data_IF_659922971549
#
_entry.id   IF_659922971549
#
_cell.length_a   1.000
_cell.length_b   1.000
_cell.length_c   1.000
_cell.angle_alpha   90.00
_cell.angle_beta   90.00
_cell.angle_gamma   90.00
#
_symmetry.space_group_name_H-M   'P 1'
#
loop_
_entity.id
_entity.type
_entity.pdbx_description
1 polymer ?
#
# COMPACT_ATOMS: atom_id res chain seq x y z
N UNK A 1 -10.42 11.34 1.48
CA UNK A 1 -10.44 12.10 2.86
C UNK A 1 -11.61 11.62 3.92
N UNK A 2 -11.58 11.08 4.93
CA UNK A 2 -12.62 10.81 5.70
C UNK A 2 -12.75 11.54 6.70
N UNK A 3 -14.36 12.17 6.47
CA UNK A 3 -14.71 12.66 7.84
C UNK A 3 -15.40 11.86 8.51
N UNK A 4 -15.43 11.74 9.35
CA UNK A 4 -15.95 10.48 10.53
C UNK A 4 -17.74 10.28 10.56
N UNK A 5 -18.51 11.33 10.04
CA UNK A 5 -19.92 11.09 9.25
C UNK A 5 -20.37 10.84 8.20
N UNK A 6 -19.15 10.93 7.02
CA UNK A 6 -19.31 10.83 5.41
C UNK A 6 -18.75 9.45 5.52
N UNK A 7 -20.36 8.56 5.30
CA UNK A 7 -19.90 7.33 4.55
C UNK A 7 -19.76 6.99 2.93
N UNK A 8 -19.80 8.02 2.74
CA UNK A 8 -19.61 8.31 0.93
C UNK A 8 -18.35 8.11 0.68
N UNK A 9 -17.98 7.38 -0.53
CA UNK A 9 -17.25 6.54 -1.40
C UNK A 9 -16.90 7.81 -2.56
N UNK A 10 -16.17 8.12 -3.24
CA UNK A 10 -16.59 9.13 -4.55
C UNK A 10 -15.04 8.36 -5.14
N UNK A 11 -15.05 8.53 -6.52
CA UNK A 11 -13.89 8.09 -7.54
C UNK A 11 -13.93 9.87 -8.17
N UNK A 12 -12.66 9.95 -8.10
CA UNK A 12 -12.35 11.61 -8.73
C UNK A 12 -11.49 11.73 -9.78
N UNK A 13 -11.64 12.14 -10.68
CA UNK A 13 -11.04 12.17 -12.07
C UNK A 13 -10.76 13.50 -12.00
N UNK A 14 -8.96 13.55 -11.91
CA UNK A 14 -8.56 14.91 -11.52
C UNK A 14 -8.02 15.85 -12.22
N UNK A 15 -8.63 15.49 -13.47
CA UNK A 15 -8.60 16.23 -15.12
C UNK A 15 -9.43 16.93 -15.64
N UNK A 16 -10.68 16.22 -15.32
CA UNK A 16 -12.23 16.51 -16.06
C UNK A 16 -13.08 16.91 -15.08
N UNK A 17 -12.72 17.11 -13.46
CA UNK A 17 -13.36 17.05 -12.69
C UNK A 17 -14.82 16.35 -12.21
N UNK A 18 -14.75 15.19 -13.11
CA UNK A 18 -15.79 13.74 -12.67
C UNK A 18 -16.19 13.40 -11.67
N UNK A 19 -16.83 13.28 -11.09
CA UNK A 19 -17.27 12.41 -9.58
C UNK A 19 -17.65 11.66 -9.95
N UNK A 20 -17.66 10.13 -9.45
CA UNK A 20 -18.58 8.96 -9.68
C UNK A 20 -18.72 8.89 -8.04
N UNK A 21 -19.94 8.83 -7.34
CA UNK A 21 -20.22 8.18 -6.52
C UNK A 21 -20.17 6.25 -6.30
N UNK A 22 -20.04 5.97 -5.01
CA UNK A 22 -20.00 4.43 -4.92
C UNK A 22 -20.62 4.03 -3.44
N UNK A 23 -21.06 2.97 -3.18
CA UNK A 23 -21.81 2.55 -2.36
C UNK A 23 -21.08 3.20 -0.80
N UNK A 24 -22.09 3.45 0.27
CA UNK A 24 -21.54 3.74 1.35
C UNK A 24 -20.59 2.75 2.08
N UNK A 25 -19.69 2.90 2.71
CA UNK A 25 -18.99 2.45 3.82
C UNK A 25 -19.89 1.86 4.73
N UNK A 26 -21.02 1.91 5.10
CA UNK A 26 -21.53 1.74 6.30
C UNK A 26 -21.99 0.49 6.06
N UNK A 27 -22.55 -0.33 4.96
CA UNK A 27 -22.75 -2.00 4.89
C UNK A 27 -21.06 -2.43 5.11
N UNK A 28 -20.14 -2.11 4.75
CA UNK A 28 -18.98 -3.21 5.06
C UNK A 28 -18.61 -2.85 6.42
N UNK A 29 -18.97 -1.93 7.11
CA UNK A 29 -19.72 -2.36 8.63
C UNK A 29 -19.76 -2.93 9.63
N UNK A 30 -20.84 -3.63 8.94
CA UNK A 30 -21.64 -4.80 9.04
C UNK A 30 -21.31 -6.44 9.20
N UNK A 31 -20.52 -6.16 8.30
CA UNK A 31 -19.45 -7.58 7.95
C UNK A 31 -18.31 -7.44 8.95
N UNK A 32 -17.63 -6.60 9.61
CA UNK A 32 -16.42 -7.11 10.35
C UNK A 32 -16.77 -8.20 11.69
N UNK A 33 -16.13 -9.06 11.67
CA UNK A 33 -16.69 -10.20 12.60
C UNK A 33 -16.20 -9.63 13.89
N UNK A 34 -17.17 -10.13 14.78
CA UNK A 34 -16.96 -9.21 16.09
C UNK A 34 -16.21 -10.07 16.96
N UNK A 35 -15.66 -11.34 16.88
CA UNK A 35 -14.25 -11.78 17.15
C UNK A 35 -13.14 -11.04 16.86
N UNK A 36 -13.12 -10.04 15.75
CA UNK A 36 -11.68 -9.29 15.75
C UNK A 36 -11.36 -8.36 16.81
N UNK A 37 -10.29 -8.10 17.41
CA UNK A 37 -10.07 -7.51 18.34
C UNK A 37 -10.41 -6.19 18.95
N UNK A 38 -11.34 -5.49 19.67
CA UNK A 38 -12.26 -4.35 20.03
C UNK A 38 -13.05 -4.31 18.00
N UNK A 39 -13.50 -4.95 18.02
CA UNK A 39 -15.03 -4.92 16.70
C UNK A 39 -15.96 -4.98 17.68
N UNK A 40 -16.10 -5.06 18.35
CA UNK A 40 -16.95 -4.73 19.56
C UNK A 40 -17.51 -3.29 19.91
N UNK A 41 -16.89 -2.80 19.83
CA UNK A 41 -16.64 -1.25 19.87
C UNK A 41 -17.73 -0.38 18.62
N UNK A 42 -18.23 0.51 18.63
CA UNK A 42 -18.46 1.19 17.37
C UNK A 42 -17.29 1.60 16.65
N UNK A 43 -16.86 2.71 17.46
CA UNK A 43 -15.44 3.71 17.14
C UNK A 43 -14.49 2.74 16.25
N UNK A 44 -14.28 1.59 17.07
CA UNK A 44 -12.91 1.04 16.76
C UNK A 44 -13.37 -0.21 15.49
N UNK A 45 -14.81 -0.22 14.83
CA UNK A 45 -15.01 -0.81 13.38
C UNK A 45 -14.85 -0.13 12.39
N UNK A 46 -14.76 1.23 12.53
CA UNK A 46 -13.82 1.63 11.29
C UNK A 46 -12.12 1.81 11.07
N UNK A 47 -11.55 1.42 12.42
CA UNK A 47 -10.34 0.69 12.05
C UNK A 47 -9.72 -0.47 10.88
N UNK A 48 -10.89 -1.23 11.35
CA UNK A 48 -11.09 -2.13 10.10
C UNK A 48 -10.78 -1.56 8.67
N UNK A 49 -11.40 -0.69 8.28
CA UNK A 49 -11.31 -0.05 7.03
C UNK A 49 -10.19 1.05 6.58
N UNK A 50 -9.40 1.20 7.96
CA UNK A 50 -8.28 2.52 7.91
C UNK A 50 -7.30 2.07 6.87
N UNK A 51 -6.68 1.08 6.84
CA UNK A 51 -5.73 0.08 5.96
C UNK A 51 -6.38 -0.32 4.41
N UNK A 52 -6.79 0.19 3.71
CA UNK A 52 -7.21 -0.02 2.11
C UNK A 52 -6.29 0.41 0.93
N UNK A 53 -5.88 -0.85 0.13
CA UNK A 53 -5.58 -0.89 -0.88
C UNK A 53 -6.75 -0.56 -1.87
N UNK A 54 -6.61 0.03 -2.77
CA UNK A 54 -7.94 0.77 -3.73
C UNK A 54 -7.01 0.27 -5.10
N UNK A 55 -8.08 -0.30 -6.10
CA UNK A 55 -7.58 -0.25 -7.48
C UNK A 55 -9.22 -0.18 -8.25
N UNK A 56 -9.22 0.22 -9.43
CA UNK A 56 -10.18 0.07 -10.07
C UNK A 56 -10.33 -0.21 -11.64
N UNK A 57 -11.12 -0.37 -12.65
CA UNK A 57 -10.91 -0.86 -13.38
C UNK A 57 -11.97 -0.01 -14.41
N UNK A 58 -12.14 0.26 -15.80
CA UNK A 58 -13.32 0.63 -16.51
C UNK A 58 -13.75 0.18 -17.62
N UNK A 59 -14.78 -0.58 -17.43
CA UNK A 59 -15.41 -1.02 -18.52
C UNK A 59 -15.52 -0.59 -19.79
N UNK A 60 -15.65 -0.89 -21.06
CA UNK A 60 -15.93 -0.92 -22.93
C UNK A 60 -17.00 0.06 -22.45
N UNK A 61 -18.35 -0.40 -21.65
CA UNK A 61 -19.28 0.69 -21.41
C UNK A 61 -19.53 1.20 -20.63
N UNK A 62 -18.55 1.97 -20.26
CA UNK A 62 -18.04 3.16 -19.04
C UNK A 62 -18.31 2.52 -17.33
N UNK A 63 -18.91 1.18 -17.15
CA UNK A 63 -18.93 1.10 -15.87
C UNK A 63 -17.36 1.28 -14.58
N UNK A 64 -17.47 1.70 -13.87
CA UNK A 64 -16.63 1.56 -12.78
C UNK A 64 -16.35 0.47 -11.99
N UNK A 65 -15.60 -0.67 -11.86
CA UNK A 65 -15.45 -1.25 -11.03
C UNK A 65 -14.86 -0.65 -10.38
N UNK A 66 -14.40 -1.05 -8.75
CA UNK A 66 -13.40 -0.43 -7.61
C UNK A 66 -13.43 -1.65 -6.79
N UNK A 67 -12.46 -2.10 -6.57
CA UNK A 67 -11.84 -3.27 -5.72
C UNK A 67 -10.65 -2.78 -4.26
N UNK A 68 -11.60 -2.82 -2.97
CA UNK A 68 -10.89 -2.57 -2.16
C UNK A 68 -10.31 -3.54 -1.34
N UNK A 69 -8.93 -4.00 -1.27
CA UNK A 69 -8.08 -4.77 -0.09
C UNK A 69 -8.02 -4.57 1.10
N UNK A 70 -8.47 -4.96 1.91
CA UNK A 70 -9.04 -4.68 3.42
C UNK A 70 -8.23 -5.61 4.44
N UNK A 71 -7.06 -5.25 4.43
CA UNK A 71 -5.89 -6.08 4.58
C UNK A 71 -5.88 -6.56 6.31
N UNK A 72 -6.69 -5.47 7.22
CA UNK A 72 -7.58 -6.41 8.81
C UNK A 72 -8.10 -6.95 8.54
N UNK A 73 -8.95 -7.50 7.50
CA UNK A 73 -10.51 -8.33 7.48
C UNK A 73 -9.80 -10.18 7.02
N UNK A 74 -8.56 -9.45 5.75
CA UNK A 74 -7.79 -10.42 5.36
C UNK A 74 -9.03 -10.84 3.71
N UNK A 75 -9.54 -9.92 3.10
CA UNK A 75 -10.71 -10.04 2.15
C UNK A 75 -10.69 -8.66 0.97
N UNK A 76 -11.14 -9.14 -0.01
CA UNK A 76 -11.34 -7.87 -0.85
C UNK A 76 -12.89 -7.74 -1.18
N UNK A 77 -13.30 -6.14 -0.99
CA UNK A 77 -14.73 -5.67 -1.34
C UNK A 77 -14.54 -4.96 -2.35
N UNK A 78 -15.72 -5.46 -3.60
CA UNK A 78 -16.06 -4.51 -4.34
C UNK A 78 -17.63 -4.11 -4.81
N UNK A 79 -17.26 -3.13 -5.38
CA UNK A 79 -18.60 -2.63 -6.08
C UNK A 79 -18.03 -1.59 -7.68
N UNK A 80 -19.49 -1.79 -8.20
CA UNK A 80 -19.78 -1.21 -9.10
C UNK A 80 -19.88 0.64 -9.08
N UNK A 81 -19.74 1.26 -10.07
CA UNK A 81 -20.76 2.46 -9.97
C UNK A 81 -22.12 2.47 -10.40
N UNK A 82 -22.66 1.15 -10.59
CA UNK A 82 -24.08 0.89 -10.69
C UNK A 82 -24.75 0.17 -9.38
N UNK A 83 -24.04 -0.14 -8.18
CA UNK A 83 -24.39 -0.87 -7.18
C UNK A 83 -24.85 0.19 -6.50
N UNK A 84 -25.51 -0.67 -5.25
CA UNK A 84 -26.29 -0.03 -4.39
C UNK A 84 -25.05 -0.28 -2.67
N UNK A 85 -24.36 -1.19 -3.10
CA UNK A 85 -23.61 -2.06 -1.97
C UNK A 85 -22.62 -2.53 -2.59
N UNK A 86 -21.39 -2.66 -1.39
CA UNK A 86 -20.55 -3.36 -1.81
C UNK A 86 -20.24 -4.78 -1.90
N UNK A 87 -19.95 -5.44 -2.28
CA UNK A 87 -20.03 -7.04 -2.11
C UNK A 87 -18.17 -7.44 -1.61
N UNK A 88 -18.45 -8.19 -0.75
CA UNK A 88 -17.10 -9.38 -0.33
C UNK A 88 -16.34 -10.72 -0.74
N UNK A 89 -15.27 -10.88 -1.03
CA UNK A 89 -14.69 -12.08 -1.54
C UNK A 89 -15.02 -13.18 -0.41
N UNK A 90 -15.42 -14.18 -1.40
CA UNK A 90 -16.04 -15.67 -0.67
C UNK A 90 -14.93 -16.14 -0.19
N UNK A 91 -13.46 -15.78 -0.42
CA UNK A 91 -12.12 -16.42 0.55
C UNK A 91 -11.69 -15.05 1.05
N UNK A 92 -10.73 -15.88 2.05
CA UNK A 92 -10.21 -14.96 2.71
C UNK A 92 -8.85 -15.18 2.43
N UNK A 93 -7.43 -13.93 2.80
CA UNK A 93 -5.94 -14.38 2.42
C UNK A 93 -5.35 -13.33 3.48
N UNK A 94 -4.15 -14.10 4.69
CA UNK A 94 -3.95 -13.25 5.03
C UNK A 94 -2.51 -12.49 4.18
N UNK A 95 -2.78 -10.88 4.40
CA UNK A 95 -1.71 -10.17 3.72
C UNK A 95 -1.07 -9.04 4.41
N UNK A 96 0.06 -8.59 4.06
CA UNK A 96 0.72 -7.29 4.88
C UNK A 96 0.96 -6.11 4.11
N UNK A 97 1.46 -6.64 2.93
CA UNK A 97 1.29 -5.58 1.56
C UNK A 97 0.71 -5.99 0.58
N UNK A 98 -0.48 -4.56 0.19
CA UNK A 98 -0.76 -4.51 -1.35
C UNK A 98 -0.31 -3.36 -2.39
N UNK A 99 -0.63 -3.90 -3.42
CA UNK A 99 -0.24 -2.74 -4.50
C UNK A 99 -1.66 -2.77 -5.69
N UNK A 100 -1.99 -2.18 -6.02
CA UNK A 100 -2.83 -1.81 -7.15
C UNK A 100 -1.92 -1.72 -8.61
N UNK A 101 -2.10 -1.94 -9.53
CA UNK A 101 -1.84 -2.10 -10.87
C UNK A 101 -2.73 -2.47 -11.71
N UNK A 102 -2.66 -1.58 -12.54
CA UNK A 102 -3.44 -2.04 -14.17
C UNK A 102 -5.22 -2.49 -14.05
N UNK A 103 -5.29 -1.87 -12.66
CA UNK A 103 -7.11 -2.14 -12.26
C UNK A 103 -7.24 -3.72 -11.41
N UNK A 104 -5.98 -4.40 -11.23
CA UNK A 104 -5.88 -5.50 -10.47
C UNK A 104 -5.17 -4.88 -8.81
N UNK A 105 -5.11 -6.45 -7.68
CA UNK A 105 -5.13 -5.89 -6.95
C UNK A 105 -3.50 -7.23 -6.62
N UNK A 106 -2.33 -7.09 -6.29
CA UNK A 106 -0.96 -7.49 -5.58
C UNK A 106 -1.14 -7.45 -4.64
N UNK A 107 -0.60 -8.84 -4.29
CA UNK A 107 -1.05 -8.91 -2.63
C UNK A 107 0.16 -9.94 -2.11
N UNK A 108 1.22 -9.83 -1.40
CA UNK A 108 1.88 -10.42 -0.83
C UNK A 108 1.26 -11.38 0.73
N UNK A 109 1.51 -12.69 0.72
CA UNK A 109 0.66 -13.18 1.48
C UNK A 109 1.53 -12.90 2.74
N UNK A 110 0.94 -13.51 3.99
CA UNK A 110 1.57 -12.93 4.97
C UNK A 110 2.04 -14.53 5.71
N UNK A 111 3.00 -14.36 6.17
CA UNK A 111 3.91 -15.67 6.74
C UNK A 111 4.13 -15.06 8.29
N UNK A 112 4.23 -15.81 9.05
CA UNK A 112 4.95 -15.85 10.73
C UNK A 112 6.27 -16.38 10.48
N UNK A 113 6.05 -17.64 9.47
CA UNK A 113 7.52 -18.47 9.78
C UNK A 113 8.30 -18.17 8.61
N UNK A 114 9.94 -17.82 9.60
CA UNK A 114 11.14 -17.22 8.36
C UNK A 114 11.28 -17.98 7.26
N UNK A 115 11.36 -19.07 7.62
CA UNK A 115 11.86 -20.66 6.33
C UNK A 115 10.97 -20.78 5.16
N UNK A 116 9.28 -20.27 5.21
CA UNK A 116 8.63 -20.65 4.21
C UNK A 116 8.79 -19.01 3.22
N UNK A 117 8.40 -19.92 2.15
CA UNK A 117 8.48 -19.03 0.70
C UNK A 117 7.65 -18.17 0.48
N UNK A 118 7.74 -16.94 -0.11
CA UNK A 118 6.92 -15.33 0.02
C UNK A 118 6.57 -15.55 -1.32
N UNK A 119 4.72 -15.84 -1.13
CA UNK A 119 4.01 -16.04 -2.07
C UNK A 119 3.42 -14.39 -2.23
N UNK A 120 3.13 -14.09 -3.64
CA UNK A 120 2.72 -13.22 -4.10
C UNK A 120 1.64 -13.55 -5.15
N UNK A 121 0.10 -12.86 -4.93
CA UNK A 121 -1.51 -13.25 -5.28
C UNK A 121 -1.35 -11.94 -6.09
N UNK A 122 -2.05 -12.35 -7.67
CA UNK A 122 -2.77 -11.47 -7.91
C UNK A 122 -4.37 -11.51 -7.85
N UNK A 123 -5.32 -10.41 -7.55
CA UNK A 123 -6.75 -10.50 -7.77
C UNK A 123 -6.81 -9.86 -8.95
N UNK A 124 -7.95 -10.01 -10.13
CA UNK A 124 -8.41 -9.90 -10.84
C UNK A 124 -9.72 -9.01 -10.57
N UNK A 125 -10.57 -7.88 -10.93
CA UNK A 125 -11.91 -7.47 -11.17
C UNK A 125 -12.65 -8.49 -11.30
N UNK A 126 -14.16 -8.24 -10.35
CA UNK A 126 -14.89 -9.12 -10.83
C UNK A 126 -15.30 -9.24 -12.66
N UNK A 127 -15.30 -10.36 -13.06
CA UNK A 127 -15.80 -10.26 -14.56
C UNK A 127 -17.31 -10.60 -14.54
N UNK A 128 -18.11 -9.56 -14.97
CA UNK A 128 -19.28 -9.41 -15.39
C UNK A 128 -19.43 -10.03 -17.03
N UNK A 129 -20.08 -11.35 -16.51
CA UNK A 129 -20.33 -11.92 -18.01
C UNK A 129 -21.85 -10.24 -18.05
N UNK A 130 -21.69 -10.24 -19.61
CA UNK A 130 -22.83 -9.45 -20.45
C UNK A 130 -24.13 -10.04 -19.69
N UNK A 131 -24.82 -9.50 -19.31
CA UNK A 131 -26.61 -9.59 -19.40
C UNK A 131 -26.69 -9.73 -17.94
N UNK A 132 -27.24 -8.92 -17.03
CA UNK A 132 -27.96 -8.67 -16.27
C UNK A 132 -28.10 -9.70 -15.31
N UNK A 133 -27.63 -10.13 -14.08
CA UNK A 133 -28.65 -11.03 -13.17
C UNK A 133 -27.09 -10.64 -11.79
N UNK A 134 -28.01 -10.68 -10.55
CA UNK A 134 -27.49 -10.87 -9.06
C UNK A 134 -26.52 -12.17 -9.31
N UNK A 135 -24.89 -11.75 -9.84
CA UNK A 135 -23.70 -12.63 -9.28
C UNK A 135 -22.72 -12.36 -9.44
N UNK A 136 -21.94 -11.25 -9.71
CA UNK A 136 -20.51 -11.42 -9.96
C UNK A 136 -19.85 -11.32 -8.55
N UNK A 137 -19.26 -12.68 -8.85
CA UNK A 137 -18.68 -12.95 -7.98
C UNK A 137 -16.51 -12.32 -8.16
N UNK A 138 -16.25 -12.48 -6.99
CA UNK A 138 -15.07 -11.99 -7.14
C UNK A 138 -13.64 -13.32 -7.46
N UNK A 139 -12.42 -13.66 -8.33
CA UNK A 139 -12.42 -14.69 -8.81
C UNK A 139 -11.31 -14.50 -7.16
N UNK A 140 -10.89 -15.91 -7.66
CA UNK A 140 -9.89 -16.36 -6.52
C UNK A 140 -8.73 -15.57 -6.39
N UNK A 141 -7.56 -15.68 -5.77
CA UNK A 141 -6.53 -14.95 -5.84
C UNK A 141 -5.77 -15.73 -6.90
N UNK A 142 -5.01 -15.98 -7.48
CA UNK A 142 -4.30 -16.27 -8.29
C UNK A 142 -2.74 -15.96 -7.72
N UNK A 143 -2.17 -17.46 -7.68
CA UNK A 143 -0.72 -17.36 -7.50
C UNK A 143 0.06 -16.50 -8.90
N UNK A 144 0.98 -15.27 -8.49
CA UNK A 144 1.65 -15.08 -9.59
C UNK A 144 3.32 -15.48 -9.59
N UNK A 145 3.95 -15.16 -7.95
CA UNK A 145 5.66 -15.52 -8.38
C UNK A 145 5.24 -16.64 -6.78
N UNK A 146 6.29 -16.91 -6.99
CA UNK A 146 6.82 -17.66 -5.27
C UNK A 146 7.92 -17.32 -5.45
N UNK A 147 8.61 -16.52 -3.73
CA UNK A 147 9.87 -16.31 -3.73
C UNK A 147 10.64 -17.39 -2.62
N UNK A 148 11.81 -17.50 -2.81
CA UNK A 148 12.51 -18.28 -2.20
C UNK A 148 12.51 -17.66 -0.84
N UNK A 149 12.23 -18.83 0.71
CA UNK A 149 13.28 -17.97 2.20
C UNK A 149 14.45 -17.78 1.87
N UNK A 150 15.28 -18.49 1.01
CA UNK A 150 16.65 -18.12 1.06
C UNK A 150 17.37 -17.04 0.80
N UNK A 151 16.11 -16.43 -0.75
CA UNK A 151 16.63 -15.40 -1.50
C UNK A 151 16.42 -13.88 -1.01
N UNK A 152 15.03 -14.17 -0.21
CA UNK A 152 14.26 -12.40 0.55
C UNK A 152 13.80 -12.92 1.69
N UNK A 153 14.32 -12.11 2.57
CA UNK A 153 13.32 -12.43 3.98
C UNK A 153 12.29 -11.13 4.05
N UNK A 154 11.38 -11.28 4.86
CA UNK A 154 10.17 -10.29 5.61
C UNK A 154 11.21 -9.09 6.13
N UNK A 155 10.44 -7.98 5.54
CA UNK A 155 9.38 -7.66 4.83
C UNK A 155 9.59 -7.43 3.74
N UNK A 156 8.48 -8.31 2.74
CA UNK A 156 9.02 -7.77 1.01
C UNK A 156 7.35 -6.61 0.69
N UNK A 157 7.87 -5.68 -0.40
CA UNK A 157 7.65 -4.53 -0.45
C UNK A 157 7.07 -4.71 -1.95
N UNK A 158 6.17 -4.11 -2.35
CA UNK A 158 5.41 -3.93 -3.90
C UNK A 158 5.60 -2.59 -4.15
N UNK A 159 6.36 -2.22 -5.20
CA UNK A 159 6.24 -0.62 -5.68
C UNK A 159 6.33 -0.85 -7.26
N UNK A 160 4.98 -0.14 -7.69
CA UNK A 160 4.86 0.29 -9.05
C UNK A 160 6.37 1.41 -9.37
N UNK A 161 6.94 0.89 -10.74
CA UNK A 161 7.66 1.97 -10.67
C UNK A 161 8.06 1.78 -12.90
N UNK A 162 7.94 2.60 -13.51
CA UNK A 162 7.93 2.56 -15.56
C UNK A 162 7.08 1.76 -15.68
N UNK A 163 5.47 1.39 -15.48
CA UNK A 163 4.66 0.86 -15.61
C UNK A 163 5.40 -0.70 -15.29
N UNK A 164 6.09 -1.29 -14.34
CA UNK A 164 6.63 -2.84 -13.47
C UNK A 164 6.04 -2.93 -12.09
N UNK A 165 5.97 -3.41 -12.02
CA UNK A 165 5.72 -4.08 -10.62
C UNK A 165 7.14 -4.16 -10.04
N UNK A 166 7.95 -3.21 -9.28
CA UNK A 166 9.17 -4.29 -8.21
C UNK A 166 9.30 -4.88 -7.09
N UNK A 167 9.40 -5.81 -7.01
CA UNK A 167 9.69 -6.64 -5.36
C UNK A 167 10.97 -6.22 -4.53
N UNK A 168 10.70 -5.62 -3.50
CA UNK A 168 12.28 -5.61 -2.99
C UNK A 168 12.11 -6.11 -1.40
N UNK A 169 13.62 -6.68 -0.87
CA UNK A 169 13.35 -7.32 0.40
C UNK A 169 14.62 -7.29 0.89
N UNK A 170 14.89 -7.59 2.20
CA UNK A 170 16.25 -7.86 2.51
C UNK A 170 16.66 -9.11 2.45
N UNK A 171 18.05 -9.66 1.93
CA UNK A 171 18.72 -10.55 1.64
C UNK A 171 18.98 -11.49 2.89
N UNK A 172 18.71 -10.86 4.23
CA UNK A 172 19.15 -11.75 5.07
C UNK A 172 18.64 -10.58 6.95
N UNK A 173 18.45 -12.11 7.95
CA UNK A 173 17.87 -11.44 9.02
C UNK A 173 18.79 -10.43 10.10
N UNK A 174 19.29 -10.00 9.58
CA UNK A 174 20.49 -8.76 9.94
C UNK A 174 20.04 -7.29 9.09
N UNK A 175 19.13 -7.20 8.01
CA UNK A 175 19.02 -6.49 7.44
C UNK A 175 20.43 -5.78 6.25
N UNK A 176 20.85 -6.85 6.32
CA UNK A 176 22.27 -6.01 5.92
C UNK A 176 22.52 -5.40 4.31
N UNK A 177 21.60 -6.54 3.16
CA UNK A 177 21.83 -6.22 2.35
C UNK A 177 20.12 -6.10 1.68
N UNK A 178 19.44 -5.11 0.25
CA UNK A 178 18.52 -5.59 0.09
C UNK A 178 18.53 -5.13 -1.30
N UNK A 179 18.09 -6.20 -2.22
CA UNK A 179 17.56 -6.52 -3.43
C UNK A 179 16.25 -6.05 -4.15
N UNK A 180 16.27 -5.92 -5.30
CA UNK A 180 15.18 -5.97 -6.31
C UNK A 180 14.94 -6.60 -7.01
N UNK A 181 13.64 -6.89 -7.54
CA UNK A 181 13.21 -8.53 -8.51
C UNK A 181 12.22 -7.44 -9.53
N UNK A 182 11.90 -7.53 -10.56
CA UNK A 182 10.90 -7.46 -11.58
C UNK A 182 9.75 -8.41 -11.03
N UNK A 183 8.52 -8.26 -11.06
CA UNK A 183 7.68 -9.61 -10.80
C UNK A 183 7.66 -10.13 -11.78
N UNK A 184 7.61 -9.64 -13.21
CA UNK A 184 7.02 -10.09 -14.23
C UNK A 184 8.55 -11.44 -14.56
N UNK A 185 9.49 -11.18 -14.16
CA UNK A 185 11.21 -11.92 -13.74
C UNK A 185 10.92 -13.35 -13.22
N UNK A 186 9.74 -12.63 -12.16
CA UNK A 186 9.44 -13.58 -10.74
C UNK A 186 8.62 -15.08 -11.28
N UNK A 187 7.58 -14.13 -12.00
CA UNK A 187 6.38 -14.96 -12.17
C UNK A 187 6.56 -15.76 -13.94
N UNK A 188 8.32 -15.76 -13.93
CA UNK A 188 8.79 -16.71 -14.74
C UNK A 188 9.77 -17.49 -14.26
N UNK A 189 10.04 -17.83 -12.91
CA UNK A 189 10.94 -18.57 -12.01
C UNK A 189 12.43 -17.62 -12.30
N UNK A 190 12.56 -16.23 -12.66
CA UNK A 190 13.84 -15.61 -13.10
C UNK A 190 14.16 -14.83 -11.77
N UNK A 191 15.22 -15.69 -10.67
CA UNK A 191 15.69 -14.31 -9.82
C UNK A 191 17.01 -13.43 -10.43
N UNK A 192 16.57 -12.55 -11.01
CA UNK A 192 16.89 -11.83 -11.67
C UNK A 192 17.10 -10.03 -10.94
N UNK A 193 18.54 -10.02 -9.87
CA UNK A 193 18.51 -8.91 -9.19
C UNK A 193 18.32 -7.71 -10.13
N UNK A 194 17.53 -6.69 -9.87
CA UNK A 194 17.44 -5.40 -10.60
C UNK A 194 18.89 -4.68 -9.90
N UNK A 195 19.82 -3.87 -10.70
CA UNK A 195 21.04 -3.35 -10.45
C UNK A 195 20.36 -2.02 -10.20
N UNK A 196 20.04 -1.38 -11.02
CA UNK A 196 19.43 0.09 -11.29
C UNK A 196 17.96 -0.15 -12.09
N UNK A 197 17.20 1.18 -11.27
CA UNK A 197 16.11 1.56 -11.61
C UNK A 197 16.29 3.07 -11.95
N UNK A 198 17.25 3.45 -12.54
CA UNK A 198 17.56 4.97 -13.37
C UNK A 198 17.55 6.14 -12.41
N UNK A 199 16.77 6.93 -12.64
CA UNK A 199 16.26 7.95 -11.84
C UNK A 199 15.64 7.65 -10.92
N UNK A 200 15.15 6.57 -10.69
CA UNK A 200 13.62 6.24 -9.34
C UNK A 200 14.75 6.31 -8.10
N UNK A 201 13.81 6.56 -7.15
CA UNK A 201 13.83 6.36 -5.66
C UNK A 201 12.70 5.80 -5.17
N UNK A 202 12.77 4.92 -4.79
CA UNK A 202 11.92 3.95 -3.95
C UNK A 202 11.61 3.83 -2.34
N UNK A 203 10.49 4.48 -1.98
CA UNK A 203 10.48 4.89 -0.90
C UNK A 203 9.26 3.92 -0.16
N UNK A 204 9.36 2.93 1.07
CA UNK A 204 9.13 2.03 1.20
C UNK A 204 8.63 2.42 3.06
N UNK A 205 7.27 2.26 3.06
CA UNK A 205 6.60 1.67 4.40
C UNK A 205 5.07 1.14 3.87
N UNK A 206 4.07 1.75 4.62
CA UNK A 206 2.95 0.87 4.74
C UNK A 206 2.35 0.98 3.18
N UNK A 207 2.68 1.60 2.52
CA UNK A 207 2.54 1.47 1.01
C UNK A 207 4.05 2.27 0.51
N UNK A 208 4.52 1.76 -1.25
CA UNK A 208 5.84 2.33 -1.66
C UNK A 208 5.42 2.55 -2.80
N UNK A 209 6.13 3.92 -3.17
CA UNK A 209 6.31 4.78 -3.55
C UNK A 209 7.34 4.88 -4.55
N UNK A 210 7.47 5.17 -6.11
CA UNK A 210 8.60 5.77 -6.91
C UNK A 210 8.56 7.07 -7.53
N UNK A 211 9.80 7.43 -6.82
CA UNK A 211 9.73 9.08 -7.47
C UNK A 211 10.87 9.05 -8.17
N UNK A 212 10.86 9.91 -9.17
CA UNK A 212 12.17 10.45 -9.76
C UNK A 212 12.86 11.67 -9.25
N UNK A 213 14.33 11.04 -9.19
CA UNK A 213 15.14 11.92 -7.95
C UNK A 213 15.79 13.46 -9.76
N UNK A 214 14.81 13.71 -10.63
CA UNK A 214 14.80 14.97 -11.11
C UNK A 214 15.54 16.09 -10.44
N UNK A 215 16.20 17.01 -10.84
CA UNK A 215 16.50 18.41 -10.44
C UNK A 215 15.50 19.36 -9.85
N UNK A 216 14.38 18.93 -9.63
CA UNK A 216 13.19 19.28 -9.08
C UNK A 216 13.16 19.08 -7.42
N UNK A 217 13.85 18.08 -7.17
CA UNK A 217 13.89 17.29 -5.96
C UNK A 217 15.36 17.00 -5.46
N UNK A 218 15.90 18.03 -4.73
CA UNK A 218 16.83 17.65 -3.94
C UNK A 218 16.79 17.04 -2.86
N UNK A 219 17.99 16.24 -2.93
CA UNK A 219 18.17 15.20 -1.56
C UNK A 219 17.36 13.55 -2.29
N UNK A 220 16.55 13.40 -3.29
CA UNK A 220 16.37 12.19 -4.10
C UNK A 220 17.28 11.77 -4.72
N UNK A 221 18.17 10.26 -4.58
CA UNK A 221 19.18 10.70 -5.08
C UNK A 221 18.49 8.51 -6.29
N UNK A 222 18.66 8.89 -7.03
CA UNK A 222 18.30 8.04 -8.77
C UNK A 222 19.27 6.57 -7.87
N UNK A 223 18.52 5.24 -8.06
CA UNK A 223 18.96 3.54 -7.92
C UNK A 223 18.79 3.83 -6.15
N UNK A 224 18.09 4.09 -5.60
CA UNK A 224 17.98 4.10 -4.32
C UNK A 224 16.52 3.61 -3.58
N UNK A 225 16.77 3.20 -2.61
CA UNK A 225 15.54 2.47 -1.73
C UNK A 225 15.70 3.47 -0.20
N UNK A 226 14.76 4.02 -0.06
CA UNK A 226 14.58 5.03 1.29
C UNK A 226 13.44 4.81 1.91
N UNK A 227 14.02 4.03 3.14
CA UNK A 227 13.13 3.84 4.22
C UNK A 227 13.92 3.99 6.03
N UNK A 228 13.18 3.90 6.80
CA UNK A 228 13.25 3.83 7.99
C UNK A 228 14.24 2.91 8.75
N UNK A 229 15.07 3.56 9.27
CA UNK A 229 16.28 2.35 10.04
C UNK A 229 16.14 1.74 11.53
N UNK A 230 16.04 0.94 11.27
CA UNK A 230 15.59 -0.51 12.57
C UNK A 230 16.06 0.29 13.89
N UNK A 231 17.66 0.98 13.66
CA UNK A 231 18.32 1.20 15.12
C UNK A 231 17.38 2.71 15.69
N UNK A 232 17.35 3.60 14.66
CA UNK A 232 17.13 5.35 15.42
C UNK A 232 16.14 5.46 14.73
N UNK A 233 15.52 4.85 13.34
CA UNK A 233 14.09 5.38 13.01
C UNK A 233 14.65 6.97 11.95
N UNK A 234 15.66 7.22 11.81
CA UNK A 234 16.63 7.77 11.08
C UNK A 234 15.51 7.22 9.95
N UNK A 235 15.91 8.49 8.47
CA UNK A 235 15.87 7.86 7.22
C UNK A 235 17.06 7.31 6.91
N UNK A 236 17.35 6.13 5.83
CA UNK A 236 18.35 5.32 5.53
C UNK A 236 18.06 4.83 4.00
N UNK A 237 19.48 5.23 3.18
CA UNK A 237 18.96 5.22 1.88
C UNK A 237 20.05 3.81 1.56
N UNK A 238 19.52 2.96 0.23
CA UNK A 238 20.13 1.72 -0.15
C UNK A 238 20.48 2.03 -1.73
N UNK A 239 21.84 1.92 -2.08
CA UNK A 239 22.19 2.87 -3.49
C UNK A 239 22.35 0.83 -3.87
N UNK A 240 21.41 0.65 -5.03
CA UNK A 240 21.02 -0.69 -5.75
C UNK A 240 22.43 -1.07 -6.40
N UNK A 241 23.23 -0.25 -7.24
CA UNK A 241 24.21 -0.74 -8.00
C UNK A 241 25.71 -1.01 -6.81
N UNK A 242 25.57 -0.33 -5.90
CA UNK A 242 26.70 -0.61 -5.07
C UNK A 242 26.49 -1.33 -4.32
N UNK A 243 25.57 -1.62 -3.76
CA UNK A 243 25.04 -2.30 -2.38
C UNK A 243 25.09 -2.28 -1.46
N UNK A 244 24.88 -0.74 -0.77
CA UNK A 244 25.68 0.03 0.05
C UNK A 244 24.86 1.15 1.08
N UNK A 245 24.59 0.67 2.12
CA UNK A 245 23.97 1.97 2.86
C UNK A 245 24.64 3.51 2.92
N UNK A 246 23.76 4.38 2.84
CA UNK A 246 24.09 5.79 3.12
C UNK A 246 22.66 6.42 3.77
N UNK A 247 22.98 7.64 4.41
CA UNK A 247 22.17 8.66 5.32
C UNK A 247 21.97 9.65 3.62
N UNK A 248 20.76 9.55 3.87
CA UNK A 248 20.16 10.61 2.40
C UNK A 248 20.45 12.17 3.00
N UNK A 249 20.31 12.12 4.94
CA UNK A 249 20.10 13.62 5.25
C UNK A 249 20.45 13.41 6.77
N UNK A 250 20.67 13.67 7.40
CA UNK A 250 20.87 14.32 8.86
C UNK A 250 19.38 14.44 9.45
N UNK A 251 18.91 13.46 10.36
CA UNK A 251 17.82 13.78 10.88
C UNK A 251 16.97 12.58 11.60
N UNK A 252 16.15 12.47 12.22
CA UNK A 252 15.85 11.02 12.97
C UNK A 252 14.23 11.35 12.74
N UNK A 253 13.24 9.79 12.41
CA UNK A 253 11.71 10.52 12.71
C UNK A 253 11.11 9.91 13.90
N UNK A 254 12.05 9.56 15.17
CA UNK A 254 11.72 9.30 16.02
C UNK A 254 12.18 10.13 17.23
N UNK A 255 12.46 11.71 16.87
CA UNK A 255 13.27 12.50 17.89
C UNK A 255 12.36 13.44 18.27
N UNK A 256 11.35 14.00 16.93
CA UNK A 256 11.02 15.55 16.85
C UNK A 256 11.16 15.85 15.15
N UNK A 257 10.38 16.94 15.17
CA UNK A 257 11.11 17.74 13.76
C UNK A 257 12.47 17.94 13.40
N UNK A 258 13.22 17.73 12.60
CA UNK A 258 14.38 18.63 12.22
C UNK A 258 13.59 19.93 12.01
N UNK A 259 13.77 20.74 12.61
CA UNK A 259 13.54 21.98 12.44
C UNK A 259 14.77 22.71 10.77
N UNK A 260 14.67 22.36 10.04
CA UNK A 260 15.36 23.06 9.28
C UNK A 260 14.66 22.69 7.80
N UNK A 261 14.43 23.80 6.77
CA UNK A 261 13.97 23.46 6.04
C UNK A 261 13.75 22.61 5.25
N UNK A 262 11.97 22.64 5.37
CA UNK A 262 11.78 21.05 5.22
C UNK A 262 12.07 20.02 4.34
N UNK A 263 12.95 19.18 5.00
CA UNK A 263 13.44 18.19 3.38
C UNK A 263 12.36 17.23 2.89
N UNK A 264 12.42 17.68 1.69
CA UNK A 264 11.00 16.80 0.56
C UNK A 264 11.07 15.48 0.92
N UNK A 265 11.98 14.63 1.17
CA UNK A 265 11.91 13.47 1.32
C UNK A 265 11.77 12.64 2.47
N UNK A 266 11.50 13.99 3.52
CA UNK A 266 10.38 13.75 4.94
C UNK A 266 9.00 13.79 4.55
N UNK A 267 8.82 14.18 3.36
CA UNK A 267 7.10 14.46 3.02
C UNK A 267 7.04 13.43 2.33
N UNK A 268 7.39 12.98 1.19
CA UNK A 268 7.86 12.25 0.16
C UNK A 268 7.39 10.86 1.11
N UNK A 269 8.21 10.63 2.01
CA UNK A 269 8.32 9.10 2.87
C UNK A 269 6.76 9.56 3.51
N UNK A 270 6.51 10.58 4.14
CA UNK A 270 5.09 10.29 4.96
C UNK A 270 3.93 10.24 3.98
N UNK A 271 4.18 10.57 3.00
CA UNK A 271 2.91 10.10 2.07
C UNK A 271 3.14 8.34 1.71
N UNK A 272 4.01 8.20 2.13
CA UNK A 272 4.02 6.35 2.14
C UNK A 272 3.37 5.84 3.17
N UNK A 273 2.60 6.76 4.39
CA UNK A 273 2.17 6.34 5.66
C UNK A 273 0.75 7.02 5.58
N UNK A 274 -0.63 6.40 4.94
CA UNK A 274 -1.67 7.08 5.20
C UNK A 274 -2.25 7.29 6.24
N UNK A 275 -2.32 7.23 7.52
CA UNK A 275 -2.39 7.81 8.72
C UNK A 275 -1.94 9.43 8.41
N UNK A 276 -0.75 9.74 8.51
CA UNK A 276 -0.49 10.72 8.66
C UNK A 276 -0.34 12.03 7.02
N UNK A 277 -0.30 11.46 6.49
CA UNK A 277 -0.38 11.72 4.96
C UNK A 277 -2.09 12.49 4.73
N UNK A 278 -2.97 12.04 5.09
CA UNK A 278 -4.17 12.18 4.74
C UNK A 278 -4.90 13.20 5.33
N UNK A 279 -3.81 13.24 6.73
CA UNK A 279 -4.25 14.58 7.62
C UNK A 279 -3.24 15.73 7.90
N UNK A 280 -2.45 15.98 6.89
CA UNK A 280 -1.58 16.99 6.91
C UNK A 280 -0.29 17.04 7.66
N UNK A 281 -0.29 15.78 8.34
CA UNK A 281 0.90 16.11 9.09
C UNK A 281 2.10 15.08 8.98
N UNK A 282 3.54 15.53 9.16
CA UNK A 282 4.09 14.84 8.85
C UNK A 282 4.68 13.54 10.10
N UNK A 283 5.41 12.31 9.06
CA UNK A 283 5.91 11.09 10.24
C UNK A 283 6.31 11.42 11.30
N UNK A 284 5.83 10.98 12.32
CA UNK A 284 7.04 11.17 13.87
C UNK A 284 6.58 9.67 14.67
N UNK A 285 7.38 8.84 14.65
CA UNK A 285 7.47 7.67 15.43
C UNK A 285 7.06 7.54 17.01
N UNK A 286 7.22 8.65 17.60
CA UNK A 286 7.52 8.85 19.11
C UNK A 286 6.07 9.71 19.17
N UNK A 287 5.39 10.05 17.96
CA UNK A 287 3.85 11.01 18.63
C UNK A 287 2.97 10.25 17.97
N UNK A 288 1.85 9.46 18.14
CA UNK A 288 0.67 8.96 17.81
C UNK A 288 -0.13 10.24 16.79
N UNK A 289 -0.19 10.02 15.63
CA UNK A 289 -0.86 10.90 14.45
C UNK A 289 -2.64 10.89 15.50
N UNK A 290 -2.31 12.47 15.84
CA UNK A 290 -3.47 12.92 16.59
C UNK A 290 -3.39 14.47 15.75
N UNK A 291 -5.18 14.73 15.69
CA UNK A 291 -5.27 16.29 14.58
C UNK A 291 -6.59 16.66 15.04
N UNK A 292 -6.38 17.79 15.77
CA UNK A 292 -7.94 18.97 15.66
C UNK A 292 -8.76 19.06 15.00
N UNK A 293 -9.99 18.44 15.01
CA UNK A 293 -10.81 18.96 14.10
C UNK A 293 -12.02 19.88 14.83
N UNK A 294 -12.41 20.75 14.43
CA UNK A 294 -13.96 21.76 15.37
C UNK A 294 -13.22 21.30 17.06
N UNK A 295 -11.97 21.62 17.33
CA UNK A 295 -11.91 21.69 18.58
C UNK A 295 -11.28 20.02 19.60
N UNK A 296 -11.72 18.74 18.99
CA UNK A 296 -11.93 17.72 19.18
C UNK A 296 -11.07 17.28 18.84
N UNK A 297 -9.67 16.42 19.72
CA UNK A 297 -8.62 15.57 19.61
C UNK A 297 -8.91 14.11 18.71
N UNK A 298 -8.75 13.82 17.53
CA UNK A 298 -8.67 13.00 16.87
C UNK A 298 -7.44 11.61 17.07
N UNK A 299 -7.96 10.85 16.70
CA UNK A 299 -6.47 9.71 16.37
C UNK A 299 -6.21 8.92 15.45
N UNK A 300 -5.23 8.85 14.25
CA UNK A 300 -4.84 8.28 13.37
C UNK A 300 -5.77 6.63 13.11
N UNK A 301 -6.45 6.48 12.97
CA UNK A 301 -6.82 5.14 11.95
C UNK A 301 -6.34 4.73 10.83
#
# INVERSE_FOLDING_TARGET
MRRDQDKAIRLFHPFTGNVVDLPPLGNLVTHISQDLPGASHPVHRFYYLGDVCTSFSVSAAGVITVMLALGRMGCVAFATSQDQKWHLSTWTLSYYKSLSFQGKLYMVRMSFIPEENKDIFQVDPPQGDQGVGAGSSLPEPKLVATIPADKLTYPIFLTECDSQILVAGYTDRLYSHMQVHRLADLASEKLVPVTSIGDKALFINDRSLSVSSTAALPGVVGDTIVLPSRKDGSLIQYHLGIGTWSRPMDGCITTGPVFGPSCLIYHIYTCCRREYWNKGQLYNRRKACKWRVKRKWRVGV
#
